data_IF_328155815422
#
_entry.id   IF_328155815422
#
_cell.length_a   1.000
_cell.length_b   1.000
_cell.length_c   1.000
_cell.angle_alpha   90.00
_cell.angle_beta   90.00
_cell.angle_gamma   90.00
#
_symmetry.space_group_name_H-M   'P 1'
#
loop_
_entity.id
_entity.type
_entity.pdbx_description
1 polymer ?
#
# COMPACT_ATOMS: atom_id res chain seq x y z
N UNK A 1 -17.98 18.98 1.61
CA UNK A 1 -16.81 19.75 1.84
C UNK A 1 -15.67 18.80 3.02
N UNK A 2 -16.44 18.52 4.49
CA UNK A 2 -15.27 17.70 5.20
C UNK A 2 -14.93 16.69 4.71
N UNK A 3 -15.90 15.89 4.18
CA UNK A 3 -14.94 14.44 3.41
C UNK A 3 -13.73 14.70 2.74
N UNK A 4 -14.24 15.52 1.59
CA UNK A 4 -12.93 15.91 0.70
C UNK A 4 -11.86 16.07 1.50
N UNK A 5 -11.37 17.29 2.45
CA UNK A 5 -11.25 17.65 3.06
C UNK A 5 -9.81 16.66 3.82
N UNK A 6 -10.88 15.14 4.43
CA UNK A 6 -10.10 14.30 5.03
C UNK A 6 -9.58 13.73 3.71
N UNK A 7 -10.29 13.44 2.76
CA UNK A 7 -9.36 12.46 1.85
C UNK A 7 -7.96 13.41 1.30
N UNK A 8 -8.15 14.27 1.25
CA UNK A 8 -6.89 15.30 0.80
C UNK A 8 -6.09 15.22 1.31
N UNK A 9 -6.16 15.66 2.88
CA UNK A 9 -5.41 15.58 4.28
C UNK A 9 -4.65 13.90 4.14
N UNK A 10 -5.30 13.36 4.30
CA UNK A 10 -5.28 11.99 4.30
C UNK A 10 -4.35 11.16 3.41
N UNK A 11 -4.36 12.08 1.90
CA UNK A 11 -3.71 11.50 0.72
C UNK A 11 -2.57 12.05 0.63
N UNK A 12 -2.51 13.05 0.92
CA UNK A 12 -0.98 13.83 1.20
C UNK A 12 -0.18 13.33 2.48
N UNK A 13 -0.71 12.92 3.36
CA UNK A 13 0.22 11.84 4.36
C UNK A 13 0.76 10.79 3.81
N UNK A 14 -0.58 9.89 3.14
CA UNK A 14 0.05 8.29 2.91
C UNK A 14 0.72 8.51 1.41
N UNK A 15 0.77 9.88 0.89
CA UNK A 15 1.46 9.72 -0.71
C UNK A 15 2.87 10.11 -0.01
N UNK A 16 3.14 11.07 0.70
CA UNK A 16 4.13 11.60 1.81
C UNK A 16 4.92 10.77 2.10
N UNK A 17 4.41 9.53 3.09
CA UNK A 17 4.83 8.39 3.49
C UNK A 17 5.26 7.15 2.64
N UNK A 18 4.27 6.97 1.61
CA UNK A 18 5.39 6.52 0.15
C UNK A 18 6.15 6.34 -0.32
N UNK A 19 6.02 8.32 -0.55
CA UNK A 19 7.55 8.19 -0.40
C UNK A 19 8.81 8.08 -0.43
N UNK A 20 8.73 8.25 1.51
CA UNK A 20 9.78 8.10 2.06
C UNK A 20 10.02 6.55 2.08
N UNK A 21 9.26 5.48 2.13
CA UNK A 21 9.08 4.53 2.21
C UNK A 21 9.93 3.78 0.89
N UNK A 22 9.04 4.21 0.05
CA UNK A 22 10.45 3.58 -1.65
C UNK A 22 11.60 3.73 -1.68
N UNK A 23 11.94 4.56 -0.36
CA UNK A 23 13.67 4.90 -0.48
C UNK A 23 14.66 4.27 0.24
N UNK A 24 14.12 2.94 1.05
CA UNK A 24 14.07 1.91 1.57
C UNK A 24 14.13 0.67 0.65
N UNK A 25 14.93 -0.26 1.05
CA UNK A 25 14.88 -1.42 0.54
C UNK A 25 13.41 -2.21 0.74
N UNK A 26 13.02 -2.81 -0.39
CA UNK A 26 11.58 -3.27 -0.16
C UNK A 26 10.68 -2.27 -0.20
N UNK A 27 10.84 -1.02 0.16
CA UNK A 27 9.91 0.21 0.55
C UNK A 27 8.64 0.22 -0.17
N UNK A 28 8.39 -0.46 -1.15
CA UNK A 28 7.18 -0.73 -2.57
C UNK A 28 6.34 -1.30 -1.55
N UNK A 29 6.99 -2.98 -1.20
CA UNK A 29 5.91 -4.01 -0.14
C UNK A 29 5.90 -3.42 1.07
N UNK A 30 6.47 -2.67 2.08
CA UNK A 30 6.19 -1.99 3.24
C UNK A 30 5.05 -1.04 2.47
N UNK A 31 5.10 -0.36 2.21
CA UNK A 31 4.12 0.50 2.03
C UNK A 31 2.66 0.23 1.67
N UNK A 32 2.83 -0.47 0.79
CA UNK A 32 1.26 -1.90 0.45
C UNK A 32 1.01 -2.36 1.94
N UNK A 33 1.96 -3.14 2.36
CA UNK A 33 1.48 -4.15 3.44
C UNK A 33 0.91 -2.96 4.26
N UNK A 34 1.53 -2.02 4.72
CA UNK A 34 1.50 -0.74 5.96
C UNK A 34 -0.57 -0.82 5.92
N UNK A 35 -0.65 -0.32 4.16
CA UNK A 35 -1.85 0.67 3.75
C UNK A 35 -2.68 -0.45 4.13
N UNK A 36 -2.60 -1.83 3.52
CA UNK A 36 -3.65 -3.34 3.96
C UNK A 36 -3.80 -3.21 5.78
N UNK A 37 -3.31 -3.21 6.09
CA UNK A 37 -3.04 -2.85 7.85
C UNK A 37 -4.64 -1.76 8.46
N UNK A 38 -3.40 -0.49 7.77
CA UNK A 38 -4.43 0.66 8.14
C UNK A 38 -5.86 0.86 7.47
N UNK A 39 -6.02 -0.25 6.04
CA UNK A 39 -7.70 -0.75 5.52
C UNK A 39 -8.37 -1.20 6.63
N UNK A 40 -7.77 -2.41 7.31
CA UNK A 40 -8.55 -3.63 8.00
C UNK A 40 -9.30 -2.27 9.24
N UNK A 41 -8.02 -1.27 9.86
CA UNK A 41 -8.33 -0.75 10.70
C UNK A 41 -9.72 0.72 10.63
N UNK A 42 -9.70 1.14 9.11
CA UNK A 42 -10.65 1.98 8.73
C UNK A 42 -11.87 1.68 9.00
N UNK A 43 -12.25 1.13 9.58
CA UNK A 43 -14.36 0.37 9.46
C UNK A 43 -15.20 1.91 9.41
N UNK A 44 -14.90 2.80 9.55
CA UNK A 44 -15.83 4.06 9.53
C UNK A 44 -15.07 5.24 9.13
N UNK A 45 -13.61 5.48 8.86
CA UNK A 45 -12.75 6.58 8.59
C UNK A 45 -12.79 6.80 6.79
N UNK A 46 -13.09 7.72 6.53
CA UNK A 46 -12.62 8.04 4.63
C UNK A 46 -10.63 8.74 4.85
N UNK A 47 -10.72 9.44 5.82
CA UNK A 47 -9.27 9.43 6.24
C UNK A 47 -8.45 8.81 6.16
N UNK A 48 -8.45 7.91 7.04
CA UNK A 48 -7.75 6.56 7.00
C UNK A 48 -7.77 5.52 5.77
N UNK A 49 -9.61 5.36 5.30
CA UNK A 49 -9.04 4.16 4.04
C UNK A 49 -8.78 4.65 2.81
N UNK A 50 -9.60 5.88 2.59
CA UNK A 50 -9.49 6.54 0.97
C UNK A 50 -8.10 7.40 1.36
N UNK A 51 -8.48 8.34 1.72
CA UNK A 51 -7.21 9.27 1.97
C UNK A 51 -5.34 8.40 2.15
N UNK A 52 -5.18 8.38 3.63
CA UNK A 52 -3.84 7.61 4.07
C UNK A 52 -3.63 6.11 2.94
N UNK A 53 -4.46 5.28 3.42
CA UNK A 53 -4.49 3.64 2.62
C UNK A 53 -4.60 3.87 1.40
N UNK A 54 -5.34 4.34 0.54
CA UNK A 54 -5.54 4.46 -0.72
C UNK A 54 -4.43 5.28 -1.31
N UNK A 55 -3.49 6.58 -0.74
CA UNK A 55 -2.54 6.65 -1.77
C UNK A 55 -0.99 6.10 -1.00
N UNK A 56 -1.56 5.49 0.19
CA UNK A 56 -0.06 4.75 0.91
C UNK A 56 0.31 3.73 -0.06
N UNK A 57 -0.88 2.74 -0.69
CA UNK A 57 -0.58 1.77 -1.33
C UNK A 57 -0.81 2.39 -2.77
N UNK A 58 0.13 1.47 -4.17
CA UNK A 58 0.16 1.53 -5.55
C UNK A 58 0.26 0.22 -6.20
N UNK A 59 -0.91 -0.21 -6.92
CA UNK A 59 -0.59 -0.71 -7.79
C UNK A 59 0.24 -0.06 -9.32
N UNK A 60 -0.01 0.46 -9.65
CA UNK A 60 0.78 1.38 -10.60
C UNK A 60 2.72 1.30 -10.43
N UNK A 61 3.39 1.43 -9.38
CA UNK A 61 4.39 1.31 -9.22
C UNK A 61 4.66 -0.34 -8.99
N UNK A 62 3.91 -0.98 -8.32
CA UNK A 62 4.39 -2.30 -8.61
C UNK A 62 4.01 -3.13 -9.89
N UNK A 63 3.42 -2.41 -10.50
CA UNK A 63 3.60 -2.96 -11.98
C UNK A 63 4.88 -2.53 -12.90
N UNK A 64 5.10 -1.28 -12.60
CA UNK A 64 6.25 -0.85 -12.88
C UNK A 64 7.74 -1.37 -12.19
N UNK A 65 7.39 -2.30 -11.14
CA UNK A 65 8.61 -2.71 -10.49
C UNK A 65 8.38 -4.51 -11.03
N UNK A 66 7.14 -4.93 -11.51
CA UNK A 66 7.44 -6.26 -11.80
C UNK A 66 7.47 -6.18 -13.59
N UNK A 67 7.05 -5.28 -14.38
CA UNK A 67 7.35 -5.42 -15.42
C UNK A 67 8.39 -5.61 -16.25
N UNK A 68 9.49 -5.32 -15.98
CA UNK A 68 10.80 -5.83 -16.07
C UNK A 68 11.06 -7.08 -15.74
N UNK A 69 10.87 -7.45 -14.30
CA UNK A 69 11.00 -8.68 -14.45
C UNK A 69 10.66 -10.03 -15.27
N UNK A 70 9.36 -9.88 -15.89
CA UNK A 70 8.89 -10.90 -16.80
C UNK A 70 9.49 -11.31 -17.58
N UNK A 71 10.52 -10.41 -18.12
CA UNK A 71 11.74 -10.59 -18.99
C UNK A 71 12.96 -11.38 -18.70
N UNK A 72 12.88 -10.87 -17.32
CA UNK A 72 14.63 -11.39 -16.42
C UNK A 72 14.72 -12.18 -15.44
N UNK A 73 13.68 -12.19 -15.31
CA UNK A 73 13.31 -13.28 -13.71
C UNK A 73 11.87 -13.42 -13.44
N UNK A 74 11.26 -14.48 -14.22
CA UNK A 74 10.38 -15.14 -13.70
C UNK A 74 9.79 -15.83 -11.78
N UNK A 75 10.93 -16.39 -11.49
CA UNK A 75 11.08 -16.10 -9.64
C UNK A 75 11.30 -15.16 -9.10
N UNK A 76 11.88 -13.88 -9.44
CA UNK A 76 11.36 -13.05 -8.76
C UNK A 76 10.38 -11.96 -9.19
N UNK A 77 9.81 -12.26 -10.52
CA UNK A 77 8.41 -12.00 -10.46
C UNK A 77 7.66 -12.24 -9.29
N UNK A 78 7.27 -13.59 -9.58
CA UNK A 78 6.29 -14.19 -8.70
C UNK A 78 6.53 -13.92 -7.58
N UNK A 79 7.76 -13.92 -6.68
CA UNK A 79 7.94 -13.74 -5.47
C UNK A 79 7.57 -12.09 -5.05
N UNK A 80 8.03 -11.70 -6.19
CA UNK A 80 7.75 -9.80 -5.77
C UNK A 80 5.79 -9.63 -5.26
N UNK A 81 5.17 -10.57 -6.72
CA UNK A 81 3.77 -10.26 -6.67
C UNK A 81 3.11 -10.93 -5.36
N UNK A 82 4.01 -12.28 -5.11
CA UNK A 82 3.12 -13.39 -4.16
C UNK A 82 3.23 -12.57 -2.61
N UNK A 83 4.50 -11.74 -2.37
CA UNK A 83 4.96 -11.47 -0.90
C UNK A 83 3.77 -9.98 -0.76
N UNK A 84 4.05 -9.52 -1.74
CA UNK A 84 3.31 -7.99 -1.92
C UNK A 84 1.42 -8.86 -1.43
N UNK A 85 1.38 -9.45 -2.38
CA UNK A 85 -0.45 -9.73 -1.96
C UNK A 85 -0.32 -10.58 -0.60
N UNK A 86 0.29 -11.75 -0.37
CA UNK A 86 0.46 -12.59 0.97
C UNK A 86 0.76 -11.65 2.06
N UNK A 87 1.56 -10.53 2.33
CA UNK A 87 1.63 -9.53 3.55
C UNK A 87 0.36 -8.75 3.17
N UNK A 88 -0.29 -8.23 2.23
CA UNK A 88 -0.88 -7.19 2.22
C UNK A 88 -2.50 -7.82 2.69
N UNK A 89 -2.56 -9.19 2.47
CA UNK A 89 -4.06 -9.71 3.34
C UNK A 89 -3.81 -10.10 4.48
N UNK A 90 -2.41 -10.69 4.59
CA UNK A 90 -2.24 -10.93 6.13
C UNK A 90 -2.52 -9.91 6.88
N UNK A 91 -2.03 -8.98 6.75
CA UNK A 91 -2.12 -7.29 7.28
C UNK A 91 -3.58 -6.74 7.56
N UNK A 92 -3.99 -6.78 6.35
CA UNK A 92 -5.57 -6.34 6.63
C UNK A 92 -5.95 -6.92 7.55
N UNK A 93 -6.37 -8.60 7.04
CA UNK A 93 -6.76 -9.57 8.44
C UNK A 93 -6.35 -9.30 10.15
N UNK A 94 -4.58 -8.96 9.81
CA UNK A 94 -4.70 -8.33 11.36
C UNK A 94 -5.55 -7.24 11.76
N UNK A 95 -5.35 -5.88 11.06
CA UNK A 95 -5.84 -4.92 11.04
C UNK A 95 -7.34 -4.90 11.38
N UNK A 96 -7.94 -5.95 11.54
CA UNK A 96 -9.43 -6.34 11.01
C UNK A 96 -9.54 -6.77 12.48
N UNK A 97 -9.25 -7.22 13.19
CA UNK A 97 -8.77 -8.44 14.81
C UNK A 97 -8.19 -7.50 15.82
N UNK A 98 -7.85 -6.21 15.60
CA UNK A 98 -7.76 -4.78 16.34
C UNK A 98 -9.10 -4.30 16.90
#
# INVERSE_FOLDING_TARGET
MTTILQIAFGGFLGGSLRYLLCRLPHGLLLANTIACFLLGLSQHSPFLAVGIAGALSTWSSLAAHLGPLLRTSRAQFARSICATTLCGYAAILIGLSV
#
